data_IF_761088086830
#
_entry.id   IF_761088086830
#
_cell.length_a   1.000
_cell.length_b   1.000
_cell.length_c   1.000
_cell.angle_alpha   90.00
_cell.angle_beta   90.00
_cell.angle_gamma   90.00
#
_symmetry.space_group_name_H-M   'P 1'
#
loop_
_entity.id
_entity.type
_entity.pdbx_description
1 polymer ?
#
# COMPACT_ATOMS: atom_id res chain seq x y z
N UNK A 1 -36.85 23.58 -13.16
CA UNK A 1 -35.46 24.28 -13.77
C UNK A 1 -36.02 24.93 -15.40
N UNK A 2 -36.87 24.58 -15.57
CA UNK A 2 -37.13 25.43 -16.47
C UNK A 2 -37.10 27.27 -16.87
N UNK A 3 -37.97 27.30 -15.75
CA UNK A 3 -38.10 28.77 -15.40
C UNK A 3 -36.43 29.62 -14.59
N UNK A 4 -35.64 28.79 -14.20
CA UNK A 4 -34.49 29.41 -14.19
C UNK A 4 -33.70 29.59 -15.31
N UNK A 5 -34.21 29.24 -16.25
CA UNK A 5 -33.45 29.41 -17.73
C UNK A 5 -33.67 30.27 -18.34
N UNK A 6 -34.67 30.78 -17.77
CA UNK A 6 -35.33 32.43 -18.66
C UNK A 6 -34.12 33.11 -18.12
N UNK A 7 -33.61 33.38 -16.72
CA UNK A 7 -32.78 34.42 -16.11
C UNK A 7 -31.25 33.78 -16.83
N UNK A 8 -30.90 34.02 -18.26
CA UNK A 8 -29.37 33.76 -18.67
C UNK A 8 -28.14 33.62 -17.40
N UNK A 9 -28.24 34.91 -16.97
CA UNK A 9 -27.25 34.99 -16.15
C UNK A 9 -27.09 33.94 -14.89
N UNK A 10 -28.25 33.60 -14.11
CA UNK A 10 -28.88 32.71 -13.05
C UNK A 10 -28.30 31.54 -13.43
N UNK A 11 -28.81 30.88 -14.75
CA UNK A 11 -28.40 29.52 -15.46
C UNK A 11 -27.01 29.71 -15.63
N UNK A 12 -26.26 30.22 -16.16
CA UNK A 12 -24.80 30.53 -16.44
C UNK A 12 -24.10 29.99 -15.02
N UNK A 13 -24.33 30.89 -13.60
CA UNK A 13 -24.38 30.47 -12.45
C UNK A 13 -23.85 29.36 -11.69
N UNK A 14 -25.21 28.64 -12.23
CA UNK A 14 -25.57 27.09 -11.62
C UNK A 14 -24.71 26.58 -12.99
N UNK A 15 -25.02 26.93 -14.03
CA UNK A 15 -23.91 25.68 -15.09
C UNK A 15 -22.40 25.07 -14.50
N UNK A 16 -21.91 27.00 -13.75
CA UNK A 16 -20.19 27.10 -13.62
C UNK A 16 -20.40 26.59 -12.44
N UNK A 17 -21.41 26.43 -11.12
CA UNK A 17 -21.50 26.12 -10.03
C UNK A 17 -21.25 24.08 -10.29
N UNK A 18 -22.41 23.68 -10.86
CA UNK A 18 -22.27 22.51 -11.13
C UNK A 18 -21.24 21.85 -11.38
N UNK A 19 -20.68 22.74 -12.59
CA UNK A 19 -19.64 22.17 -13.04
C UNK A 19 -18.17 21.74 -12.41
N UNK A 20 -17.77 23.05 -11.56
CA UNK A 20 -16.78 23.13 -10.51
C UNK A 20 -17.06 21.97 -9.39
N UNK A 21 -18.45 21.88 -9.53
CA UNK A 21 -18.35 20.70 -8.07
C UNK A 21 -18.15 19.11 -8.66
N UNK A 22 -18.78 19.01 -10.17
CA UNK A 22 -18.45 17.59 -10.61
C UNK A 22 -16.78 17.98 -10.66
N UNK A 23 -15.67 18.74 -11.49
CA UNK A 23 -14.86 18.57 -11.97
C UNK A 23 -14.43 18.60 -10.00
N UNK A 24 -14.60 19.21 -9.02
CA UNK A 24 -13.70 18.90 -7.98
C UNK A 24 -13.68 17.43 -7.41
N UNK A 25 -15.23 16.69 -7.34
CA UNK A 25 -15.52 15.18 -7.17
C UNK A 25 -14.26 14.79 -7.82
N UNK A 26 -14.03 14.50 -9.42
CA UNK A 26 -13.25 13.79 -10.11
C UNK A 26 -12.33 14.17 -9.69
N UNK A 27 -11.75 15.11 -9.19
CA UNK A 27 -10.05 15.40 -8.31
C UNK A 27 -10.01 14.66 -7.49
N UNK A 28 -11.12 14.73 -6.55
CA UNK A 28 -11.12 13.99 -5.16
C UNK A 28 -10.77 12.34 -5.54
N UNK A 29 -11.84 11.92 -6.54
CA UNK A 29 -11.81 10.70 -6.50
C UNK A 29 -10.26 10.22 -7.34
N UNK A 30 -9.77 11.33 -8.14
CA UNK A 30 -8.52 10.85 -9.05
C UNK A 30 -7.22 10.89 -7.99
N UNK A 31 -7.59 11.56 -6.75
CA UNK A 31 -6.10 11.92 -6.07
C UNK A 31 -6.46 10.53 -4.71
N UNK A 32 -6.87 9.92 -4.21
CA UNK A 32 -7.72 8.86 -4.06
C UNK A 32 -7.01 7.77 -4.72
N UNK A 33 -7.45 7.20 -5.89
CA UNK A 33 -6.94 6.16 -6.77
C UNK A 33 -5.51 6.49 -7.14
N UNK A 34 -4.90 7.45 -7.47
CA UNK A 34 -3.52 7.28 -7.33
C UNK A 34 -2.86 7.15 -6.18
N UNK A 35 -3.37 7.83 -4.61
CA UNK A 35 -2.43 7.41 -3.62
C UNK A 35 -2.66 6.26 -3.23
N UNK A 36 -3.75 5.48 -3.62
CA UNK A 36 -3.70 3.65 -3.31
C UNK A 36 -2.83 3.02 -4.79
N UNK A 37 -2.66 3.71 -5.53
CA UNK A 37 -1.66 3.04 -6.85
C UNK A 37 -0.59 3.52 -5.93
N UNK A 38 -0.01 4.52 -5.24
CA UNK A 38 1.37 4.79 -4.81
C UNK A 38 1.68 4.14 -3.83
N UNK A 39 0.48 3.53 -2.81
CA UNK A 39 1.18 3.30 -1.65
C UNK A 39 1.23 1.57 -2.05
N UNK A 40 0.46 0.93 -3.34
CA UNK A 40 0.45 -0.48 -3.30
C UNK A 40 2.17 -0.92 -4.13
N UNK A 41 2.75 0.42 -4.60
CA UNK A 41 4.05 0.17 -5.53
C UNK A 41 4.92 0.72 -3.92
N UNK A 42 4.52 1.23 -2.89
CA UNK A 42 5.53 1.61 -1.56
C UNK A 42 5.47 0.54 -1.07
N UNK A 43 4.33 -0.16 -0.57
CA UNK A 43 4.36 -1.87 -0.10
C UNK A 43 5.03 -2.94 -1.16
N UNK A 44 5.31 -2.55 -2.24
CA UNK A 44 5.88 -3.84 -3.24
C UNK A 44 7.28 -3.70 -2.88
N UNK A 45 7.90 -2.68 -2.87
CA UNK A 45 9.33 -2.16 -2.70
C UNK A 45 9.67 -2.60 -1.16
N UNK A 46 8.73 -2.27 -0.47
CA UNK A 46 8.80 -2.55 0.85
C UNK A 46 9.51 -4.22 1.07
N UNK A 47 8.56 -5.21 1.04
CA UNK A 47 8.55 -6.02 0.73
C UNK A 47 9.91 -6.90 -0.22
N UNK A 48 10.22 -6.30 -1.07
CA UNK A 48 11.08 -6.56 -2.57
C UNK A 48 12.45 -5.93 -1.12
N UNK A 49 12.44 -5.35 -0.66
CA UNK A 49 14.01 -4.58 0.32
C UNK A 49 13.53 -5.92 1.75
N UNK A 50 12.57 -6.21 2.02
CA UNK A 50 12.82 -6.92 3.56
C UNK A 50 13.30 -8.31 2.79
N UNK A 51 12.57 -9.01 1.38
CA UNK A 51 13.18 -10.28 1.02
C UNK A 51 14.59 -10.34 0.66
N UNK A 52 14.99 -8.59 0.48
CA UNK A 52 16.16 -8.81 -0.13
C UNK A 52 17.43 -9.00 1.38
N UNK A 53 16.85 -8.11 2.15
CA UNK A 53 18.14 -7.96 3.78
C UNK A 53 17.40 -9.62 4.20
N UNK A 54 16.57 -10.25 3.95
CA UNK A 54 16.51 -11.71 4.62
C UNK A 54 17.75 -12.47 3.71
N UNK A 55 17.45 -12.54 2.29
CA UNK A 55 18.40 -13.40 1.67
C UNK A 55 19.64 -12.79 1.87
N UNK A 56 20.53 -11.70 2.42
CA UNK A 56 21.49 -11.26 2.75
C UNK A 56 21.75 -12.48 3.64
N UNK A 57 21.09 -11.82 4.72
CA UNK A 57 21.30 -12.26 5.82
C UNK A 57 20.75 -13.71 5.96
N UNK A 58 20.15 -14.91 5.41
CA UNK A 58 20.06 -15.63 5.23
C UNK A 58 18.80 -16.28 6.51
N UNK A 59 17.97 -15.11 7.20
CA UNK A 59 16.95 -15.64 8.40
C UNK A 59 15.77 -14.83 8.16
N UNK A 60 14.63 -14.92 8.49
CA UNK A 60 13.55 -14.27 8.31
C UNK A 60 13.20 -13.04 10.14
N UNK A 61 14.44 -13.57 10.87
CA UNK A 61 14.33 -12.80 11.99
C UNK A 61 14.93 -11.21 11.57
N UNK A 62 14.15 -10.28 11.12
CA UNK A 62 14.33 -9.18 10.67
C UNK A 62 13.36 -7.96 11.51
N UNK A 63 13.30 -8.02 12.17
CA UNK A 63 12.09 -7.09 12.98
C UNK A 63 12.88 -5.59 13.17
N UNK A 64 13.89 -5.30 13.57
CA UNK A 64 14.48 -4.45 13.77
C UNK A 64 14.94 -3.47 12.18
N UNK A 65 15.64 -4.56 11.21
CA UNK A 65 15.00 -3.77 10.51
C UNK A 65 13.56 -3.35 9.42
N UNK A 66 12.59 -4.25 10.02
CA UNK A 66 11.02 -3.90 9.91
C UNK A 66 11.55 -2.76 10.24
N UNK A 67 11.52 -2.30 11.59
CA UNK A 67 10.76 -1.31 12.24
C UNK A 67 11.41 -0.07 11.66
N UNK A 68 12.95 0.14 11.14
CA UNK A 68 13.35 0.96 10.59
C UNK A 68 12.71 1.68 8.91
N UNK A 69 12.60 0.38 8.38
CA UNK A 69 11.86 0.80 7.31
C UNK A 69 10.28 1.42 7.25
N UNK A 70 9.98 1.07 8.36
CA UNK A 70 8.81 1.92 8.70
C UNK A 70 8.51 3.36 9.53
N UNK A 71 10.03 3.51 10.05
CA UNK A 71 9.99 4.80 10.45
C UNK A 71 10.59 5.69 8.85
N UNK A 72 11.48 5.30 8.41
CA UNK A 72 11.98 5.99 6.87
C UNK A 72 10.90 6.18 5.78
N UNK A 73 9.67 5.14 5.82
CA UNK A 73 8.79 5.37 5.09
C UNK A 73 7.29 5.93 5.62
N UNK A 74 7.34 6.40 6.89
CA UNK A 74 6.17 6.57 7.69
C UNK A 74 5.15 5.54 7.13
N UNK A 75 4.97 4.15 6.52
CA UNK A 75 3.94 3.32 6.48
C UNK A 75 3.89 2.61 7.12
N UNK A 76 2.50 2.13 8.13
CA UNK A 76 2.94 1.16 9.38
C UNK A 76 2.23 0.20 8.56
N UNK A 77 2.84 -1.04 8.58
CA UNK A 77 3.03 -2.08 7.83
C UNK A 77 3.04 -3.84 8.28
N UNK A 78 2.41 -4.34 8.09
CA UNK A 78 2.89 -6.15 9.00
C UNK A 78 3.25 -6.48 8.08
N UNK A 79 4.00 -7.66 8.24
CA UNK A 79 4.59 -8.20 7.06
C UNK A 79 4.37 -10.18 7.67
N UNK A 80 4.65 -10.91 7.24
CA UNK A 80 4.59 -12.31 7.50
C UNK A 80 5.60 -12.64 6.07
N UNK A 81 6.28 -13.79 7.10
CA UNK A 81 7.90 -14.54 6.01
C UNK A 81 6.68 -16.27 5.77
N UNK A 82 5.54 -16.26 5.58
CA UNK A 82 4.98 -17.52 5.13
C UNK A 82 5.13 -18.27 3.93
N UNK A 83 5.24 -19.37 3.90
CA UNK A 83 5.28 -20.06 2.53
C UNK A 83 7.25 -19.80 2.19
N UNK A 84 8.16 -19.36 3.38
CA UNK A 84 9.50 -19.84 3.25
C UNK A 84 9.50 -20.99 3.88
N UNK A 85 11.17 -21.47 3.30
CA UNK A 85 11.21 -22.76 3.86
C UNK A 85 12.51 -22.30 4.74
N UNK A 86 11.96 -22.73 5.64
CA UNK A 86 12.72 -22.96 7.22
C UNK A 86 14.00 -23.90 7.45
N UNK A 87 15.40 -23.55 7.36
CA UNK A 87 16.31 -24.19 8.30
C UNK A 87 16.03 -24.64 9.45
N UNK A 88 15.73 -23.82 10.48
CA UNK A 88 15.34 -24.29 11.77
C UNK A 88 14.24 -23.47 12.67
N UNK A 89 13.82 -23.63 14.49
CA UNK A 89 12.71 -22.53 14.33
C UNK A 89 13.27 -21.23 14.87
N UNK A 90 14.65 -21.27 14.57
CA UNK A 90 14.84 -19.82 14.88
C UNK A 90 15.12 -18.86 13.71
N UNK A 91 14.22 -19.38 12.45
CA UNK A 91 13.79 -18.19 11.33
C UNK A 91 14.87 -18.31 10.18
N UNK A 92 15.78 -19.34 10.18
CA UNK A 92 17.01 -19.42 8.94
C UNK A 92 17.05 -20.02 8.35
N UNK A 93 16.94 -19.21 6.64
CA UNK A 93 16.79 -20.36 5.50
C UNK A 93 18.02 -20.35 4.89
N UNK A 94 18.20 -21.74 4.80
CA UNK A 94 19.49 -22.24 4.15
C UNK A 94 19.57 -21.63 2.83
N UNK A 95 20.86 -21.73 2.51
CA UNK A 95 21.39 -21.15 0.68
C UNK A 95 20.78 -21.71 0.09
N UNK A 96 19.79 -21.31 -0.69
CA UNK A 96 19.23 -21.68 -1.88
C UNK A 96 17.77 -21.95 -1.71
N UNK A 97 17.62 -21.94 -0.43
CA UNK A 97 15.64 -21.98 -0.48
C UNK A 97 15.24 -21.15 -0.16
N UNK A 98 13.63 -20.69 -0.53
CA UNK A 98 13.03 -19.92 -0.50
C UNK A 98 12.52 -18.44 0.33
N UNK A 99 12.79 -18.06 0.18
CA UNK A 99 12.04 -16.72 1.33
C UNK A 99 11.20 -15.87 0.59
N UNK A 100 9.98 -16.04 1.11
CA UNK A 100 8.69 -15.54 0.86
C UNK A 100 7.91 -14.43 1.84
N UNK A 101 7.92 -13.07 1.32
CA UNK A 101 7.34 -12.47 2.30
C UNK A 101 6.61 -11.24 1.81
N UNK A 102 5.28 -11.55 2.57
CA UNK A 102 4.25 -10.89 2.54
C UNK A 102 3.75 -9.60 3.26
N UNK A 103 3.66 -8.47 3.16
CA UNK A 103 3.75 -7.12 3.62
C UNK A 103 1.80 -6.13 3.12
N UNK A 104 1.45 -5.99 4.60
CA UNK A 104 -0.08 -5.94 4.38
C UNK A 104 -0.13 -4.52 5.18
N UNK A 105 -0.58 -3.11 4.48
CA UNK A 105 -1.27 -2.53 5.29
C UNK A 105 -2.65 -2.11 4.68
N UNK A 106 -3.43 -1.65 6.22
CA UNK A 106 -5.23 -1.12 6.69
C UNK A 106 -4.89 0.08 6.20
N UNK A 107 -5.71 0.73 5.41
CA UNK A 107 -6.16 2.33 5.18
C UNK A 107 -7.48 2.28 5.38
N UNK A 108 -7.69 3.53 5.75
CA UNK A 108 -9.02 3.67 5.53
C UNK A 108 -10.01 4.78 3.99
N UNK A 109 -10.49 4.18 3.50
CA UNK A 109 -10.44 5.17 2.08
C UNK A 109 -11.81 6.00 2.83
N UNK A 110 -11.40 7.36 2.64
CA UNK A 110 -12.66 8.26 3.01
C UNK A 110 -13.99 8.04 2.14
N UNK A 111 -15.03 7.44 2.13
CA UNK A 111 -16.42 7.05 1.51
C UNK A 111 -17.46 8.65 2.27
N UNK A 112 -17.92 8.71 1.90
CA UNK A 112 -18.87 10.21 1.66
C UNK A 112 -19.66 9.80 2.90
N UNK A 113 -19.50 10.81 4.02
CA UNK A 113 -20.31 10.50 5.61
C UNK A 113 -19.34 9.95 6.46
N UNK A 114 -19.81 9.30 7.25
CA UNK A 114 -19.45 8.23 8.31
C UNK A 114 -18.82 6.74 8.05
N UNK A 115 -19.00 6.57 6.54
CA UNK A 115 -18.80 5.04 6.23
C UNK A 115 -17.34 5.05 5.66
N UNK A 116 -16.34 4.94 6.72
CA UNK A 116 -15.14 4.52 5.92
C UNK A 116 -14.73 3.05 6.24
N UNK A 117 -14.42 2.47 4.93
CA UNK A 117 -14.49 1.03 4.19
C UNK A 117 -12.49 1.36 4.70
N UNK A 118 -12.29 0.15 5.60
CA UNK A 118 -11.27 -0.42 5.69
C UNK A 118 -10.96 -1.22 4.52
N UNK A 119 -9.63 -0.86 3.82
CA UNK A 119 -9.15 -1.45 2.58
C UNK A 119 -7.79 -1.96 3.29
N UNK A 120 -7.54 -3.28 2.91
CA UNK A 120 -6.41 -4.37 3.17
C UNK A 120 -5.48 -4.07 1.82
N UNK A 121 -4.56 -3.77 1.76
CA UNK A 121 -3.42 -3.72 0.62
C UNK A 121 -2.29 -4.61 1.11
N UNK A 122 -2.24 -5.15 0.05
CA UNK A 122 -1.04 -6.80 0.27
C UNK A 122 0.06 -6.54 -0.66
N UNK A 123 1.41 -6.85 -0.48
CA UNK A 123 2.09 -7.17 -1.95
C UNK A 123 2.95 -7.95 -0.76
N UNK A 124 3.25 -9.00 -2.01
CA UNK A 124 4.19 -9.89 -2.11
C UNK A 124 5.91 -10.04 -2.71
N UNK A 125 6.55 -10.68 -2.02
CA UNK A 125 8.04 -10.44 -2.95
C UNK A 125 8.67 -12.08 -2.39
N UNK A 126 9.46 -12.52 -2.83
CA UNK A 126 10.18 -13.46 -3.05
C UNK A 126 11.82 -13.99 -3.40
N UNK A 127 12.56 -14.57 -2.55
CA UNK A 127 13.62 -14.22 -2.72
C UNK A 127 14.38 -15.64 -2.56
N UNK A 128 15.79 -15.80 -2.78
CA UNK A 128 16.57 -17.45 -2.22
C UNK A 128 17.36 -17.02 -1.15
N UNK A 129 17.65 -17.43 -0.22
CA UNK A 129 18.94 -17.28 0.63
C UNK A 129 20.02 -17.27 0.06
N UNK A 130 21.21 -16.61 0.36
CA UNK A 130 22.60 -16.18 -0.23
C UNK A 130 23.27 -16.58 0.85
N UNK A 131 22.97 -17.40 2.34
CA UNK A 131 23.99 -17.55 3.55
C UNK A 131 23.21 -19.39 3.75
N UNK A 132 24.99 -19.54 3.48
CA UNK A 132 24.90 -21.44 4.12
C UNK A 132 24.82 -21.32 5.80
N UNK A 133 24.17 -22.19 5.73
CA UNK A 133 24.14 -22.49 7.23
C UNK A 133 24.73 -23.69 7.89
N UNK A 134 25.56 -23.91 8.87
CA UNK A 134 26.20 -24.91 9.39
C UNK A 134 25.16 -25.82 10.61
#
# INVERSE_FOLDING_TARGET
MMKLLKNKKGEGYIDVAITIMIVAFVLVFVVNVVSLVALNQNLKTISDQLVEYASQHGTTAIDSYAESLAEKTGIDFNYSFDGSILYDASGKVQLGDTIQCTVTHNISFLGFGEATHAITINASASGISRVYWK
#
